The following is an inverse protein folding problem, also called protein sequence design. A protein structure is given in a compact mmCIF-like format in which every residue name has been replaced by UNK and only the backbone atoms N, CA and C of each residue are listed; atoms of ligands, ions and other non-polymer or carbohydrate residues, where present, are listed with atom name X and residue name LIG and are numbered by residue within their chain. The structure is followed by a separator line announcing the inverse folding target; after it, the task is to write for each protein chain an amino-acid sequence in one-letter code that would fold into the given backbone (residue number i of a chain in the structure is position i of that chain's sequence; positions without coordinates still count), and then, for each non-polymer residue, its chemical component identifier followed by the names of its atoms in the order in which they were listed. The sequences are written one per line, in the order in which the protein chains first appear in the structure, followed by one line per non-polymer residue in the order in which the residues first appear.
data_IF_930211945544
#
_entry.id   IF_930211945544
#
_cell.length_a   1.000
_cell.length_b   1.000
_cell.length_c   1.000
_cell.angle_alpha   90.00
_cell.angle_beta   90.00
_cell.angle_gamma   90.00
#
_symmetry.space_group_name_H-M   'P 1'
#
loop_
_entity.id
_entity.type
_entity.pdbx_description
1 polymer ?
#
# COMPACT_ATOMS: atom_id res chain seq x y z
N UNK A 1 4.01 12.51 8.72
CA UNK A 1 4.17 12.19 9.79
C UNK A 1 3.12 11.06 8.68
N UNK A 2 2.16 11.19 8.38
CA UNK A 2 1.72 9.77 7.74
C UNK A 2 2.81 8.90 7.12
N UNK A 3 3.60 9.21 6.42
CA UNK A 3 4.24 8.59 5.91
C UNK A 3 5.13 7.32 6.89
N UNK A 4 5.75 8.09 8.15
CA UNK A 4 6.31 7.70 9.02
C UNK A 4 4.84 6.07 9.48
N UNK A 5 3.52 6.94 9.79
CA UNK A 5 2.76 5.91 10.16
C UNK A 5 2.57 4.62 9.52
N UNK A 6 2.33 4.81 8.00
CA UNK A 6 2.53 4.08 7.25
C UNK A 6 3.41 2.79 7.12
N UNK A 7 4.88 3.23 7.31
CA UNK A 7 5.68 2.20 7.73
C UNK A 7 5.82 1.58 9.19
N UNK A 8 5.60 2.20 10.13
CA UNK A 8 5.61 1.36 11.18
C UNK A 8 4.35 0.67 11.75
N UNK A 9 3.40 0.63 10.18
CA UNK A 9 1.94 0.26 10.42
C UNK A 9 1.55 -1.26 11.56
N UNK A 10 2.53 -1.82 11.49
CA UNK A 10 2.73 -3.52 11.88
C UNK A 10 3.63 -3.63 12.84
N UNK A 11 4.16 -2.16 13.89
CA UNK A 11 4.53 -1.52 14.87
C UNK A 11 6.42 -2.21 14.92
N UNK A 12 6.62 -2.71 13.37
CA UNK A 12 7.99 -2.70 13.08
C UNK A 12 8.47 -2.97 12.45
N UNK A 13 9.47 -2.32 11.83
CA UNK A 13 10.47 -1.90 10.84
C UNK A 13 11.57 -2.91 10.39
N UNK A 14 12.14 -3.09 9.31
CA UNK A 14 13.07 -3.76 8.78
C UNK A 14 14.37 -3.15 8.43
N UNK A 15 14.87 -2.61 9.10
CA UNK A 15 16.63 -2.14 8.61
C UNK A 15 16.77 -2.44 7.63
N UNK A 16 16.79 -2.17 6.30
CA UNK A 16 17.43 -1.96 4.67
C UNK A 16 18.54 -1.45 4.79
N UNK A 17 19.48 -0.65 5.67
CA UNK A 17 20.55 -0.68 5.58
C UNK A 17 21.11 0.04 6.66
N UNK A 18 22.11 -0.02 7.22
CA UNK A 18 23.26 0.40 8.54
C UNK A 18 24.63 1.27 7.85
N UNK A 19 24.68 2.19 8.53
CA UNK A 19 26.03 3.08 8.83
C UNK A 19 26.08 3.55 9.85
N UNK A 20 27.07 4.05 9.89
CA UNK A 20 27.82 4.66 11.28
C UNK A 20 26.87 5.91 11.89
N UNK A 21 26.36 6.64 10.71
CA UNK A 21 25.68 7.79 11.06
C UNK A 21 24.42 8.15 10.70
N UNK A 22 23.91 6.76 10.07
CA UNK A 22 22.35 6.45 10.46
C UNK A 22 21.42 4.98 9.68
N UNK A 23 20.62 4.66 10.12
CA UNK A 23 20.09 3.87 9.88
C UNK A 23 18.89 4.15 8.85
N UNK A 24 18.74 2.91 7.72
CA UNK A 24 17.61 3.42 6.59
C UNK A 24 17.00 2.68 6.29
N UNK A 25 15.59 2.90 6.15
CA UNK A 25 14.25 1.82 5.94
C UNK A 25 13.55 2.37 4.37
N UNK A 26 13.45 1.30 4.00
CA UNK A 26 13.40 1.44 2.00
C UNK A 26 11.97 0.78 1.62
N UNK A 27 10.84 0.60 2.51
CA UNK A 27 9.82 -0.41 1.76
C UNK A 27 9.45 0.50 1.52
N UNK A 28 8.86 2.15 1.67
CA UNK A 28 8.38 2.94 1.16
C UNK A 28 8.95 3.82 0.21
N UNK A 29 10.11 3.22 -0.01
CA UNK A 29 10.65 3.96 -1.61
C UNK A 29 10.13 4.06 -3.10
N UNK A 30 10.36 4.93 -3.08
CA UNK A 30 9.68 5.91 -4.22
C UNK A 30 8.32 6.42 -4.30
N UNK A 31 7.74 6.67 -3.21
CA UNK A 31 6.35 7.28 -2.90
C UNK A 31 7.11 8.56 -2.67
N UNK A 32 6.49 9.61 -3.51
CA UNK A 32 6.66 11.01 -3.60
C UNK A 32 5.95 12.14 -2.37
N UNK A 33 6.90 12.52 -1.81
CA UNK A 33 6.12 13.37 -0.70
C UNK A 33 6.98 15.20 -0.71
N UNK A 34 5.72 15.86 -0.44
CA UNK A 34 6.62 17.41 -0.42
C UNK A 34 7.58 17.70 0.44
N UNK A 35 8.11 18.54 0.28
CA UNK A 35 9.41 19.27 0.61
C UNK A 35 8.52 20.17 1.73
N UNK A 36 8.16 19.82 2.44
CA UNK A 36 8.26 20.41 4.58
C UNK A 36 8.58 20.48 5.27
N UNK A 37 9.38 21.03 6.04
CA UNK A 37 9.67 21.00 7.27
C UNK A 37 11.09 20.54 7.48
N UNK A 38 11.94 21.15 6.93
CA UNK A 38 13.55 21.11 6.63
C UNK A 38 14.25 21.54 8.07
N UNK A 39 14.85 20.67 9.00
CA UNK A 39 15.38 21.19 10.07
C UNK A 39 17.26 20.40 9.72
N UNK A 40 17.54 21.05 10.95
CA UNK A 40 18.98 20.19 11.25
C UNK A 40 18.91 18.28 11.26
N UNK A 41 19.51 17.95 10.89
CA UNK A 41 19.34 16.13 11.38
C UNK A 41 20.31 16.00 12.24
N UNK A 42 19.64 16.43 13.62
CA UNK A 42 20.34 15.84 14.46
C UNK A 42 20.33 14.11 15.32
N UNK A 43 21.58 13.72 16.24
CA UNK A 43 21.47 12.49 16.89
C UNK A 43 19.76 11.95 16.76
N UNK A 44 18.84 11.11 16.81
CA UNK A 44 17.81 10.78 16.91
C UNK A 44 17.03 11.74 16.22
N UNK A 45 17.43 12.35 15.61
CA UNK A 45 15.87 13.15 13.86
C UNK A 45 15.29 11.64 12.88
N UNK A 46 14.07 11.51 12.93
CA UNK A 46 13.52 10.92 11.52
C UNK A 46 13.47 11.60 10.35
N UNK A 47 13.90 11.43 9.53
CA UNK A 47 13.73 11.93 8.29
C UNK A 47 13.17 11.31 6.91
N UNK A 48 12.14 11.72 6.16
CA UNK A 48 11.86 10.93 4.73
C UNK A 48 12.87 11.69 3.74
N UNK A 49 12.91 10.93 2.74
CA UNK A 49 14.01 11.50 1.66
C UNK A 49 12.73 12.40 0.71
N UNK A 50 12.77 13.62 0.68
CA UNK A 50 11.45 14.19 -0.56
C UNK A 50 12.02 14.50 -2.09
N UNK A 51 12.95 14.40 -2.46
CA UNK A 51 13.78 14.86 -3.32
C UNK A 51 15.01 13.37 -4.10
N UNK A 52 15.34 13.48 -5.39
CA UNK A 52 16.08 12.75 -5.75
C UNK A 52 16.20 10.84 -5.53
N UNK A 53 17.68 10.48 -6.52
CA UNK A 53 17.52 9.10 -5.94
C UNK A 53 17.28 8.67 -4.22
N UNK A 54 16.33 7.32 -4.14
CA UNK A 54 15.78 7.20 -2.70
C UNK A 54 14.52 7.78 -2.19
N UNK A 55 14.04 8.95 -3.19
CA UNK A 55 12.43 9.21 -2.34
C UNK A 55 11.93 8.61 -1.51
N UNK A 56 11.27 8.20 -1.01
CA UNK A 56 10.15 8.15 0.31
C UNK A 56 11.08 7.47 1.04
N UNK A 57 12.67 7.10 0.81
CA UNK A 57 12.97 6.20 2.15
C UNK A 57 13.34 6.65 3.37
N UNK A 58 12.91 6.12 4.63
CA UNK A 58 13.20 7.21 6.07
C UNK A 58 14.74 6.57 6.32
N UNK A 59 15.08 7.37 7.22
CA UNK A 59 16.33 7.57 7.71
C UNK A 59 16.54 7.84 9.68
N UNK A 60 16.89 7.27 10.24
CA UNK A 60 17.19 7.61 11.92
C UNK A 60 18.82 7.94 11.99
N UNK A 61 18.52 9.09 12.01
CA UNK A 61 20.32 9.53 12.66
C UNK A 61 21.07 8.91 13.96
N UNK A 62 22.07 8.53 13.55
CA UNK A 62 22.97 8.03 14.77
C UNK A 62 23.79 9.18 14.95
N UNK A 63 24.21 10.13 13.86
CA UNK A 63 24.83 11.45 14.44
C UNK A 63 24.23 12.57 13.79
N UNK A 64 24.66 13.89 14.47
CA UNK A 64 24.70 15.33 13.72
C UNK A 64 24.75 15.24 12.44
N UNK A 65 24.48 15.70 11.59
CA UNK A 65 24.33 16.65 10.29
C UNK A 65 23.62 17.84 10.04
N UNK A 66 24.47 17.98 9.05
CA UNK A 66 23.77 19.45 8.62
C UNK A 66 22.06 19.36 7.84
N UNK A 67 21.82 20.65 7.96
CA UNK A 67 20.95 20.52 7.64
C UNK A 67 20.67 20.47 5.73
N UNK A 68 20.01 19.56 5.13
CA UNK A 68 20.05 19.28 3.68
C UNK A 68 18.07 19.34 3.22
N UNK A 69 17.73 20.22 2.07
CA UNK A 69 16.22 21.05 1.55
C UNK A 69 16.16 19.19 0.94
N UNK A 70 16.66 18.47 1.02
CA UNK A 70 16.17 16.52 0.45
C UNK A 70 15.47 15.94 1.40
N UNK A 71 15.31 16.62 2.82
CA UNK A 71 14.73 15.64 3.54
C UNK A 71 13.98 16.81 4.22
N UNK A 72 12.64 16.01 4.44
CA UNK A 72 11.43 16.80 5.42
C UNK A 72 12.20 15.54 6.52
N UNK A 73 12.15 16.60 7.93
CA UNK A 73 12.15 16.07 9.03
C UNK A 73 10.51 15.65 9.43
N UNK A 74 10.62 14.27 9.99
CA UNK A 74 8.65 13.67 10.48
C UNK A 74 8.71 13.23 11.62
N UNK A 75 10.15 13.23 12.77
CA UNK A 75 9.83 12.89 14.20
C UNK A 75 11.16 13.40 14.80
N UNK A 76 11.17 12.91 15.77
CA UNK A 76 12.70 12.21 16.83
C UNK A 76 12.43 10.99 17.70
N UNK A 77 13.31 10.18 17.71
CA UNK A 77 13.43 9.26 18.76
C UNK A 77 12.97 10.09 19.91
N UNK A 78 12.27 9.50 21.16
CA UNK A 78 12.43 10.40 22.47
C UNK A 78 12.74 9.04 23.17
N UNK A 79 12.98 7.53 23.63
CA UNK A 79 13.35 6.62 23.85
C UNK A 79 13.91 5.75 23.07
N UNK A 80 15.35 4.96 23.34
CA UNK A 80 15.52 3.82 23.15
C UNK A 80 16.56 4.24 21.77
N UNK A 81 16.91 5.09 21.75
CA UNK A 81 18.04 5.61 20.70
C UNK A 81 19.44 4.70 20.75
N UNK A 82 19.65 3.82 21.92
CA UNK A 82 20.72 2.98 21.87
C UNK A 82 20.26 1.47 21.35
N UNK A 83 19.29 1.32 21.01
CA UNK A 83 19.06 0.30 20.56
C UNK A 83 19.31 0.67 18.61
N UNK A 84 18.74 2.14 18.08
CA UNK A 84 19.24 2.28 17.07
C UNK A 84 20.87 2.34 16.66
N UNK A 85 21.58 2.30 17.72
CA UNK A 85 22.96 3.13 17.48
C UNK A 85 23.17 1.23 17.36
N UNK A 86 23.03 0.03 17.63
CA UNK A 86 23.43 -1.15 17.68
C UNK A 86 22.41 -2.04 16.74
N UNK A 87 21.75 -1.60 16.03
CA UNK A 87 20.36 -2.22 15.02
C UNK A 87 21.42 -2.76 13.63
N UNK A 88 20.95 -3.65 13.33
CA UNK A 88 22.05 -3.96 12.05
C UNK A 88 21.40 -4.32 10.79
N UNK A 89 21.71 -3.70 9.60
CA UNK A 89 20.48 -4.55 8.46
C UNK A 89 20.07 -5.99 8.65
N UNK A 90 18.70 -6.42 7.76
CA UNK A 90 17.93 -7.36 8.04
C UNK A 90 17.30 -7.16 9.41
N UNK A 91 17.94 -6.56 10.73
CA UNK A 91 16.78 -6.71 11.91
C UNK A 91 15.49 -6.12 11.86
N UNK A 92 15.15 -6.21 12.49
CA UNK A 92 13.69 -5.73 12.66
C UNK A 92 13.72 -4.83 14.05
N UNK A 93 13.34 -3.70 14.27
CA UNK A 93 12.87 -2.24 15.39
C UNK A 93 11.90 -1.85 15.38
N UNK A 94 11.43 -2.46 16.72
CA UNK A 94 9.97 -2.18 16.78
C UNK A 94 9.87 -0.35 17.65
N UNK A 95 9.01 -0.16 17.17
CA UNK A 95 8.47 1.63 16.85
C UNK A 95 7.09 1.93 17.64
N UNK A 96 7.10 2.59 18.37
CA UNK A 96 6.00 3.30 19.06
C UNK A 96 5.86 4.67 19.11
N UNK A 97 4.91 5.17 18.27
CA UNK A 97 4.73 6.34 17.85
C UNK A 97 3.86 6.89 19.36
N UNK A 98 4.12 8.29 19.92
CA UNK A 98 3.33 8.79 20.80
C UNK A 98 1.92 9.43 20.32
N UNK A 99 2.11 9.87 19.07
CA UNK A 99 0.71 9.94 18.52
C UNK A 99 0.14 8.66 17.55
N UNK A 100 -0.76 8.31 18.03
CA UNK A 100 -1.70 6.96 17.36
C UNK A 100 -2.24 7.29 16.11
N UNK A 101 -2.12 6.61 15.02
CA UNK A 101 -2.55 6.97 13.74
C UNK A 101 -3.88 6.88 13.97
N UNK A 102 -4.87 7.54 13.24
CA UNK A 102 -6.03 7.45 13.07
C UNK A 102 -6.37 7.02 11.48
N UNK A 103 -6.40 5.71 11.33
CA UNK A 103 -6.69 4.47 10.19
C UNK A 103 -8.09 4.20 10.10
N UNK A 104 -9.07 4.32 9.59
CA UNK A 104 -10.14 3.93 9.43
C UNK A 104 -10.17 3.15 8.66
N UNK A 105 -9.54 2.69 7.50
CA UNK A 105 -9.94 1.91 6.59
C UNK A 105 -9.71 0.54 7.05
N UNK A 106 -10.26 -0.08 6.25
CA UNK A 106 -10.49 -1.44 6.35
C UNK A 106 -10.78 -2.12 7.71
N UNK A 107 -11.40 -1.21 8.51
CA UNK A 107 -12.60 -1.32 9.59
C UNK A 107 -13.80 -1.24 9.70
N UNK A 108 -14.72 -2.15 10.62
CA UNK A 108 -16.01 -1.70 10.10
C UNK A 108 -16.51 -0.34 10.68
N UNK A 109 -18.20 -0.37 10.44
CA UNK A 109 -18.66 0.95 10.74
C UNK A 109 -18.39 0.78 12.20
N UNK A 110 -18.99 -0.43 13.23
CA UNK A 110 -18.85 -0.35 14.62
C UNK A 110 -17.17 -0.09 15.08
N UNK A 111 -16.37 -0.61 14.75
CA UNK A 111 -15.28 -0.28 15.05
C UNK A 111 -14.78 1.21 14.97
N UNK A 112 -15.01 1.88 13.95
CA UNK A 112 -14.81 2.89 13.65
C UNK A 112 -15.52 4.01 15.01
N UNK A 113 -16.98 3.88 14.94
CA UNK A 113 -17.72 4.33 15.62
C UNK A 113 -17.27 4.30 17.40
N UNK A 114 -16.22 3.40 17.46
CA UNK A 114 -15.76 2.89 18.82
C UNK A 114 -14.66 4.53 18.84
N UNK A 115 -13.69 3.65 18.18
CA UNK A 115 -12.19 4.46 17.61
C UNK A 115 -12.69 6.47 17.69
N UNK A 116 -13.42 6.45 17.13
CA UNK A 116 -13.80 8.01 17.10
C UNK A 116 -14.48 8.57 17.89
N UNK A 117 -15.04 8.21 19.02
CA UNK A 117 -15.81 8.33 19.96
C UNK A 117 -14.92 8.58 21.19
N UNK A 118 -13.62 7.64 21.11
CA UNK A 118 -12.58 7.59 22.38
C UNK A 118 -11.35 8.62 21.86
N UNK A 119 -11.48 9.03 20.37
CA UNK A 119 -10.66 10.23 20.02
C UNK A 119 -11.21 11.83 20.08
N UNK A 120 -12.51 11.30 20.65
CA UNK A 120 -13.14 12.83 20.84
C UNK A 120 -13.22 13.74 18.86
N UNK A 121 -13.67 12.99 18.34
CA UNK A 121 -13.80 12.81 16.77
C UNK A 121 -14.96 12.89 16.25
N UNK A 122 -15.69 13.75 15.70
CA UNK A 122 -17.36 13.46 14.98
C UNK A 122 -17.43 13.01 13.62
N UNK A 123 -17.91 12.09 13.63
CA UNK A 123 -17.77 10.87 12.38
C UNK A 123 -18.74 11.77 11.64
N UNK A 124 -18.80 11.32 10.08
CA UNK A 124 -19.73 11.66 9.24
C UNK A 124 -19.35 10.64 8.27
N UNK A 125 -20.98 9.95 7.86
CA UNK A 125 -21.05 8.43 7.10
C UNK A 125 -21.64 9.09 5.66
N UNK A 126 -20.71 9.23 4.82
CA UNK A 126 -21.16 8.73 3.49
C UNK A 126 -21.00 7.28 2.95
N UNK A 127 -22.56 6.99 2.81
CA UNK A 127 -22.80 5.79 1.97
C UNK A 127 -23.66 5.00 3.18
N UNK A 128 -22.91 3.75 3.32
CA UNK A 128 -23.65 2.38 3.97
C UNK A 128 -23.44 3.01 5.88
N UNK A 129 -24.06 2.49 6.52
CA UNK A 129 -24.33 3.10 7.91
C UNK A 129 -24.36 1.53 8.67
N UNK A 130 -24.51 0.90 8.06
CA UNK A 130 -24.40 -0.85 8.69
C UNK A 130 -23.43 -1.01 9.61
N UNK A 131 -23.36 -1.36 10.59
CA UNK A 131 -22.71 -1.69 11.65
C UNK A 131 -21.22 -2.49 11.21
N UNK A 132 -21.75 -3.76 10.09
CA UNK A 132 -20.53 -4.71 9.74
C UNK A 132 -19.98 -4.03 7.88
N UNK A 133 -20.64 -2.94 7.77
CA UNK A 133 -20.16 -2.38 6.37
C UNK A 133 -18.51 -1.80 6.90
N UNK A 134 -17.85 -2.15 5.60
CA UNK A 134 -16.45 -1.77 5.89
C UNK A 134 -15.73 -0.37 5.20
N UNK A 135 -15.13 0.35 6.28
CA UNK A 135 -14.91 1.42 5.36
C UNK A 135 -13.79 1.57 4.58
N UNK A 136 -13.85 2.26 3.38
CA UNK A 136 -13.05 2.28 1.98
C UNK A 136 -12.38 3.86 2.09
N UNK A 137 -13.15 4.58 2.22
CA UNK A 137 -12.51 6.01 2.13
C UNK A 137 -12.68 6.94 3.54
N UNK A 138 -11.97 7.49 3.83
CA UNK A 138 -11.65 8.33 5.30
C UNK A 138 -11.40 10.10 4.66
N UNK A 139 -11.68 11.14 4.86
CA UNK A 139 -11.41 12.47 4.43
C UNK A 139 -11.56 13.33 6.22
N UNK A 140 -10.73 14.13 6.50
CA UNK A 140 -9.54 13.99 5.85
C UNK A 140 -8.50 13.02 5.54
N UNK A 141 -7.57 12.45 4.75
CA UNK A 141 -6.84 11.23 4.77
C UNK A 141 -5.79 11.09 6.12
N UNK A 142 -5.71 12.05 6.43
CA UNK A 142 -4.10 12.26 7.45
C UNK A 142 -4.58 12.31 9.12
N UNK A 143 -4.17 11.81 10.47
CA UNK A 143 -4.35 11.96 11.57
C UNK A 143 -4.37 13.59 12.03
N UNK A 144 -3.60 14.15 11.13
CA UNK A 144 -3.21 15.41 11.80
C UNK A 144 -4.06 16.53 11.56
N UNK A 145 -4.37 16.25 10.59
CA UNK A 145 -5.51 17.09 9.71
C UNK A 145 -7.45 16.49 10.53
N UNK A 146 -7.44 15.22 10.72
CA UNK A 146 -8.62 14.62 11.26
C UNK A 146 -8.45 15.39 12.29
N UNK A 147 -7.72 15.57 13.51
CA UNK A 147 -7.53 15.91 14.96
C UNK A 147 -7.33 17.22 14.72
N UNK A 148 -7.14 18.03 13.77
CA UNK A 148 -7.13 19.87 13.57
C UNK A 148 -8.94 19.86 13.19
N UNK A 149 -9.59 19.26 12.47
CA UNK A 149 -10.76 19.35 12.26
C UNK A 149 -11.62 19.18 12.85
N UNK A 150 -11.45 17.66 14.14
CA UNK A 150 -12.26 17.86 14.84
C UNK A 150 -13.15 16.50 14.38
N UNK A 151 -13.30 16.31 13.14
CA UNK A 151 -14.12 15.54 12.31
C UNK A 151 -13.36 14.65 11.05
N UNK A 152 -14.40 13.81 10.95
CA UNK A 152 -14.32 12.85 9.60
C UNK A 152 -15.12 12.58 9.33
N UNK A 153 -15.12 12.53 7.37
CA UNK A 153 -16.14 11.91 6.69
C UNK A 153 -15.22 10.44 6.37
N UNK A 154 -16.46 9.26 6.53
CA UNK A 154 -16.06 8.10 5.75
C UNK A 154 -16.97 7.25 4.86
N UNK A 155 -16.74 6.69 4.05
CA UNK A 155 -17.13 5.93 3.23
C UNK A 155 -17.21 4.37 3.45
N UNK A 156 -18.56 3.86 3.35
CA UNK A 156 -18.22 2.42 3.75
C UNK A 156 -19.38 1.89 2.37
N UNK A 157 -18.17 0.26 2.21
CA UNK A 157 -18.86 -0.49 1.35
C UNK A 157 -19.76 -1.75 2.07
N UNK A 158 -20.31 -3.00 1.42
CA UNK A 158 -20.39 -4.22 1.90
C UNK A 158 -19.40 -4.75 1.93
N UNK A 159 -19.01 -5.59 2.90
CA UNK A 159 -17.94 -6.47 2.56
C UNK A 159 -17.51 -7.30 1.68
N UNK A 160 -18.72 -7.94 1.01
CA UNK A 160 -18.28 -8.78 -0.32
C UNK A 160 -18.54 -7.90 -1.24
N UNK A 161 -18.27 -6.53 -1.57
CA UNK A 161 -17.63 -5.86 -2.12
C UNK A 161 -16.10 -5.44 -2.35
N UNK A 162 -15.74 -5.42 -1.74
CA UNK A 162 -14.06 -5.06 -1.02
C UNK A 162 -13.63 -6.42 -1.72
N UNK A 163 -12.53 -6.28 -2.49
CA UNK A 163 -11.57 -7.44 -3.20
C UNK A 163 -11.08 -7.99 -2.60
N UNK A 164 -10.46 -9.07 -2.14
CA UNK A 164 -9.18 -9.24 -1.22
C UNK A 164 -8.22 -10.33 -1.75
N UNK A 165 -7.08 -9.78 -1.69
CA UNK A 165 -5.95 -10.23 -2.61
C UNK A 165 -4.83 -11.07 -2.02
N UNK A 166 -4.50 -11.88 -2.07
CA UNK A 166 -3.74 -13.40 -1.37
C UNK A 166 -2.11 -13.02 -2.26
N UNK A 167 -1.05 -12.08 -2.12
CA UNK A 167 -0.16 -11.64 -2.86
C UNK A 167 1.05 -13.23 -2.92
N UNK A 168 1.24 -13.46 -4.11
CA UNK A 168 2.56 -13.98 -4.02
C UNK A 168 3.97 -13.70 -3.82
N UNK A 169 4.89 -14.36 -3.18
CA UNK A 169 6.46 -13.73 -3.02
C UNK A 169 7.61 -13.98 -3.59
N UNK A 170 7.14 -15.17 -5.02
CA UNK A 170 7.85 -14.90 -6.26
C UNK A 170 7.74 -14.10 -7.42
N UNK A 171 7.10 -12.43 -6.78
CA UNK A 171 6.81 -11.58 -7.74
C UNK A 171 6.69 -9.93 -7.43
N UNK A 172 7.71 -10.00 -6.70
CA UNK A 172 8.13 -8.84 -5.62
C UNK A 172 8.17 -7.45 -6.19
N UNK A 173 8.63 -7.51 -7.70
CA UNK A 173 8.81 -6.45 -8.09
C UNK A 173 7.19 -6.11 -8.86
N UNK A 174 6.62 -6.96 -9.07
CA UNK A 174 4.96 -6.64 -9.78
C UNK A 174 4.26 -7.01 -8.62
N UNK A 175 4.41 -7.25 -7.69
CA UNK A 175 3.54 -7.11 -6.33
C UNK A 175 4.05 -5.52 -6.04
N UNK A 176 4.90 -5.00 -5.72
CA UNK A 176 5.09 -3.67 -5.30
C UNK A 176 4.38 -2.84 -6.18
N UNK A 177 4.63 -3.14 -7.57
CA UNK A 177 4.05 -2.46 -8.65
C UNK A 177 2.55 -2.16 -8.24
N UNK A 178 1.87 -3.14 -8.07
CA UNK A 178 0.27 -3.30 -7.94
C UNK A 178 0.19 -2.64 -6.50
N UNK A 179 1.29 -2.92 -5.22
CA UNK A 179 0.19 -1.94 -4.03
C UNK A 179 1.16 -0.40 -3.94
N UNK A 180 1.59 0.02 -5.15
CA UNK A 180 2.23 1.43 -5.86
C UNK A 180 1.04 2.08 -5.93
N UNK A 181 0.84 1.08 -7.24
CA UNK A 181 -0.65 2.02 -7.84
C UNK A 181 -2.07 2.09 -7.49
N UNK A 182 -2.11 1.01 -6.31
CA UNK A 182 -3.38 1.08 -5.90
C UNK A 182 -3.61 1.43 -4.29
N UNK A 183 -2.03 1.76 -4.12
CA UNK A 183 -2.31 2.85 -2.52
C UNK A 183 -2.14 1.73 -1.60
N UNK A 184 -2.12 0.87 -1.25
CA UNK A 184 -1.84 -0.72 -0.83
C UNK A 184 -0.63 -0.59 0.12
N UNK A 185 0.58 0.38 -0.68
CA UNK A 185 1.91 0.64 0.01
C UNK A 185 1.64 1.17 1.37
N UNK A 186 0.83 2.20 1.52
CA UNK A 186 0.41 3.21 2.32
C UNK A 186 -0.62 3.08 3.51
N UNK A 187 -1.41 1.93 2.98
CA UNK A 187 -2.80 2.05 3.23
C UNK A 187 -3.15 0.36 2.99
N UNK A 188 -4.74 0.52 4.19
CA UNK A 188 -4.77 -1.27 4.30
C UNK A 188 -5.92 -1.32 3.23
N UNK A 189 -6.57 -0.14 2.49
CA UNK A 189 -7.42 -0.27 1.25
C UNK A 189 -6.80 0.70 0.49
N UNK A 190 -6.62 0.38 -0.86
CA UNK A 190 -6.35 0.40 -1.95
C UNK A 190 -7.54 0.46 -3.20
N UNK A 191 -7.48 1.49 -3.99
CA UNK A 191 -8.19 1.19 -5.24
C UNK A 191 -7.90 1.51 -6.56
N UNK A 192 -8.59 0.03 -7.42
CA UNK A 192 -7.86 0.19 -8.92
C UNK A 192 -9.11 0.74 -9.82
N UNK A 193 -8.98 0.95 -10.82
CA UNK A 193 -9.94 1.56 -11.78
C UNK A 193 -9.76 0.71 -12.93
N UNK A 194 -11.11 0.20 -13.46
CA UNK A 194 -11.35 -1.02 -14.33
C UNK A 194 -10.86 0.60 -16.05
N UNK A 195 -10.59 -0.40 -16.24
CA UNK A 195 -9.85 0.10 -18.04
C UNK A 195 -11.06 -0.35 -18.83
N UNK A 196 -11.29 -1.74 -19.23
CA UNK A 196 -11.98 -2.77 -19.62
C UNK A 196 -12.34 -3.98 -19.34
N UNK A 197 -14.43 -4.11 -19.27
CA UNK A 197 -14.13 -5.23 -19.12
C UNK A 197 -14.93 -5.26 -20.13
N UNK A 198 -15.15 -6.68 -21.02
CA UNK A 198 -15.59 -6.89 -22.16
C UNK A 198 -16.20 -8.21 -21.83
N UNK A 199 -18.00 -8.31 -21.75
CA UNK A 199 -18.90 -9.38 -21.57
C UNK A 199 -18.63 -10.80 -22.39
N UNK A 200 -18.40 -11.93 -21.74
CA UNK A 200 -18.33 -12.77 -22.83
C UNK A 200 -16.73 -13.16 -22.75
N UNK A 201 -15.60 -12.26 -22.46
CA UNK A 201 -14.38 -12.54 -22.70
C UNK A 201 -14.24 -13.10 -21.29
N UNK A 202 -14.39 -13.02 -20.28
CA UNK A 202 -14.30 -13.64 -18.93
C UNK A 202 -12.87 -12.89 -18.31
N UNK A 203 -12.78 -11.62 -18.51
CA UNK A 203 -11.49 -10.68 -18.08
C UNK A 203 -12.20 -9.46 -17.82
N UNK A 204 -11.58 -8.85 -16.66
CA UNK A 204 -11.45 -7.20 -16.37
C UNK A 204 -9.53 -6.78 -16.41
N UNK A 205 -9.50 -6.11 -17.55
CA UNK A 205 -8.42 -5.12 -17.27
C UNK A 205 -8.33 -3.22 -16.32
N UNK A 206 -7.19 -3.36 -15.59
CA UNK A 206 -7.60 -2.42 -14.89
C UNK A 206 -6.34 -1.36 -15.56
N UNK A 207 -6.76 0.19 -15.18
CA UNK A 207 -5.62 1.02 -15.67
C UNK A 207 -4.23 0.50 -15.20
N UNK A 208 -3.12 0.82 -16.06
CA UNK A 208 -2.22 0.98 -15.20
C UNK A 208 -1.24 1.76 -15.57
N UNK A 209 -0.07 2.17 -14.76
CA UNK A 209 0.89 2.91 -15.31
C UNK A 209 2.66 2.87 -15.78
N UNK A 210 2.52 3.03 -17.17
CA UNK A 210 3.40 2.99 -17.79
C UNK A 210 4.65 3.39 -16.98
N UNK A 211 4.90 4.27 -16.64
CA UNK A 211 5.96 5.46 -16.12
C UNK A 211 6.29 4.39 -14.53
N UNK A 212 5.59 4.06 -13.86
CA UNK A 212 5.47 3.37 -12.93
C UNK A 212 6.32 2.25 -13.07
N UNK A 213 5.72 1.57 -13.82
CA UNK A 213 6.13 0.06 -14.44
C UNK A 213 7.03 -0.05 -15.16
N UNK A 214 8.05 1.02 -15.73
CA UNK A 214 9.34 0.73 -16.03
C UNK A 214 10.12 -0.40 -15.16
N UNK A 215 10.23 -0.92 -15.30
CA UNK A 215 11.44 -2.07 -15.32
C UNK A 215 10.75 -3.20 -14.33
N UNK A 216 9.45 -3.79 -14.40
CA UNK A 216 9.13 -5.03 -14.63
C UNK A 216 9.20 -6.12 -15.69
N UNK A 217 10.64 -6.50 -15.38
CA UNK A 217 10.77 -7.86 -15.23
C UNK A 217 10.23 -9.50 -15.61
N UNK A 218 9.89 -10.26 -16.34
CA UNK A 218 9.85 -11.44 -16.14
C UNK A 218 10.08 -12.30 -15.04
N UNK A 219 8.89 -12.58 -13.79
CA UNK A 219 9.28 -12.89 -12.69
C UNK A 219 9.20 -14.40 -12.43
N UNK A 220 7.56 -14.68 -12.67
CA UNK A 220 6.81 -16.00 -12.46
C UNK A 220 6.06 -16.25 -13.81
N UNK A 221 6.43 -16.10 -14.75
CA UNK A 221 5.57 -16.22 -16.15
C UNK A 221 4.88 -17.78 -16.04
N UNK A 222 3.35 -17.51 -16.35
CA UNK A 222 2.46 -19.04 -16.09
C UNK A 222 3.72 -19.60 -17.18
N UNK A 223 3.20 -21.03 -17.43
CA UNK A 223 3.96 -22.21 -17.80
C UNK A 223 3.27 -22.96 -18.58
N UNK A 224 1.45 -23.17 -18.21
CA UNK A 224 1.00 -24.71 -18.73
C UNK A 224 -0.54 -23.87 -18.70
N UNK A 225 -0.47 -22.91 -17.49
CA UNK A 225 -2.50 -22.22 -17.50
C UNK A 225 -2.34 -21.43 -16.72
N UNK A 226 -3.47 -20.14 -16.81
CA UNK A 226 -3.75 -19.51 -15.50
C UNK A 226 -5.08 -19.56 -15.13
N UNK A 227 -4.95 -19.89 -13.65
CA UNK A 227 -6.38 -20.77 -13.48
C UNK A 227 -7.24 -19.06 -12.66
N UNK A 228 -8.68 -19.14 -12.73
CA UNK A 228 -9.57 -18.21 -12.72
C UNK A 228 -9.15 -17.72 -10.84
N UNK A 229 -9.01 -16.66 -11.47
CA UNK A 229 -9.40 -15.63 -10.06
C UNK A 229 -7.67 -15.02 -9.54
N UNK A 230 -7.08 -15.52 -10.62
CA UNK A 230 -5.70 -15.13 -10.76
C UNK A 230 -5.44 -13.82 -11.06
N UNK A 231 -4.93 -12.61 -10.53
CA UNK A 231 -4.19 -11.55 -10.93
C UNK A 231 -3.08 -11.60 -12.00
N UNK A 232 -2.65 -10.84 -12.99
CA UNK A 232 -1.23 -10.76 -13.44
C UNK A 232 -1.44 -9.49 -13.94
N UNK A 233 0.01 -9.28 -14.14
CA UNK A 233 0.61 -8.06 -14.58
C UNK A 233 0.92 -7.74 -16.02
N UNK A 234 1.27 -7.49 -17.11
CA UNK A 234 2.03 -7.08 -18.17
C UNK A 234 3.44 -6.74 -17.82
N UNK A 235 4.64 -7.30 -18.31
CA UNK A 235 5.73 -7.12 -18.08
C UNK A 235 6.24 -6.56 -18.81
N UNK A 236 7.55 -6.01 -19.05
CA UNK A 236 8.86 -5.73 -20.21
C UNK A 236 8.48 -6.06 -21.91
N UNK A 237 7.88 -7.47 -21.71
CA UNK A 237 7.95 -8.33 -22.90
C UNK A 237 6.80 -7.70 -23.37
N UNK A 238 5.44 -7.09 -23.33
CA UNK A 238 4.38 -6.61 -23.29
C UNK A 238 4.85 -4.85 -23.89
N UNK A 239 4.16 -4.99 -25.42
CA UNK A 239 3.90 -3.38 -25.08
C UNK A 239 3.37 -2.39 -24.65
N UNK A 240 2.16 -3.03 -24.23
CA UNK A 240 1.36 -2.67 -23.54
C UNK A 240 1.38 -2.68 -21.40
N UNK A 241 3.05 -2.74 -21.10
CA UNK A 241 3.42 -2.68 -20.06
C UNK A 241 2.52 -2.17 -19.09
N UNK A 242 2.56 -2.97 -17.73
CA UNK A 242 1.96 -2.40 -16.56
C UNK A 242 0.18 -2.44 -16.31
N UNK A 243 -0.19 -2.94 -17.34
CA UNK A 243 -1.42 -3.54 -17.31
C UNK A 243 -1.60 -4.57 -16.51
N UNK A 244 -2.90 -4.34 -15.51
CA UNK A 244 -3.34 -5.22 -14.42
C UNK A 244 -4.83 -6.61 -15.38
N UNK A 245 -4.58 -7.22 -15.13
CA UNK A 245 -5.52 -7.59 -15.08
C UNK A 245 -6.36 -8.90 -14.68
N UNK A 246 -7.50 -9.69 -14.45
CA UNK A 246 -7.96 -10.74 -13.87
C UNK A 246 -8.77 -11.64 -14.74
N UNK A 247 -8.93 -12.34 -14.73
CA UNK A 247 -9.35 -13.81 -15.78
C UNK A 247 -10.82 -14.67 -14.86
N UNK A 248 -11.78 -14.76 -15.41
CA UNK A 248 -12.73 -15.37 -14.72
C UNK A 248 -12.93 -16.99 -15.08
N UNK A 249 -11.99 -18.01 -15.94
CA UNK A 249 -12.11 -19.18 -16.43
C UNK A 249 -10.44 -19.26 -16.20
N UNK A 250 -10.46 -20.41 -16.05
CA UNK A 250 -9.19 -21.07 -16.46
C UNK A 250 -8.55 -21.08 -18.12
N UNK A 251 -7.55 -20.55 -17.93
CA UNK A 251 -6.57 -20.41 -20.07
C UNK A 251 -5.43 -20.66 -19.98
N UNK A 252 -5.42 -21.55 -20.87
CA UNK A 252 -4.48 -22.46 -21.44
C UNK A 252 -3.14 -21.94 -22.22
N UNK A 253 -3.62 -20.31 -22.72
CA UNK A 253 -2.88 -19.31 -23.48
C UNK A 253 -2.50 -18.13 -23.55
N UNK A 254 -3.53 -17.68 -23.05
CA UNK A 254 -3.27 -16.40 -22.68
C UNK A 254 -3.60 -16.11 -21.31
N UNK A 255 -2.89 -14.74 -20.36
CA UNK A 255 -2.41 -14.58 -18.92
C UNK A 255 -3.79 -13.63 -19.09
N UNK A 256 -4.00 -13.40 -17.65
CA UNK A 256 -4.64 -12.31 -16.79
C UNK A 256 -5.24 -11.29 -17.52
N UNK A 257 -4.24 -10.42 -18.44
CA UNK A 257 -4.19 -9.18 -19.17
C UNK A 257 -4.69 -9.58 -20.67
N UNK A 258 -5.40 -10.51 -20.95
CA UNK A 258 -5.10 -11.08 -22.49
C UNK A 258 -3.71 -11.49 -23.08
N UNK A 259 -2.68 -11.02 -22.51
CA UNK A 259 -1.20 -11.53 -22.99
C UNK A 259 -0.38 -12.33 -23.01
N UNK A 260 0.46 -13.20 -23.89
CA UNK A 260 0.75 -14.25 -23.61
C UNK A 260 1.52 -14.08 -22.45
N UNK A 261 1.80 -15.70 -21.86
CA UNK A 261 1.97 -15.81 -20.79
C UNK A 261 3.90 -15.36 -20.88
N UNK A 262 4.65 -15.44 -21.32
CA UNK A 262 5.84 -14.51 -21.63
C UNK A 262 5.62 -13.27 -20.97
N UNK A 263 4.80 -12.30 -21.31
CA UNK A 263 4.69 -10.91 -21.16
C UNK A 263 3.69 -10.59 -19.71
N UNK A 264 3.36 -11.68 -18.73
CA UNK A 264 2.41 -11.69 -17.81
C UNK A 264 3.38 -12.23 -17.01
N UNK A 265 3.18 -11.47 -15.60
CA UNK A 265 3.52 -12.08 -14.50
C UNK A 265 2.17 -12.52 -13.33
N UNK A 266 2.13 -13.15 -12.75
CA UNK A 266 1.06 -13.80 -11.96
C UNK A 266 1.98 -12.99 -10.43
N UNK A 267 0.98 -12.05 -9.78
CA UNK A 267 1.08 -11.04 -8.59
C UNK A 267 0.24 -12.12 -7.37
N UNK A 268 -0.92 -12.52 -7.23
CA UNK A 268 -1.71 -13.30 -6.25
C UNK A 268 -3.11 -13.91 -6.92
N UNK A 269 -3.87 -14.26 -5.80
CA UNK A 269 -5.35 -14.90 -5.95
C UNK A 269 -6.24 -14.55 -5.30
N UNK A 270 -7.54 -13.88 -6.42
CA UNK A 270 -8.48 -13.04 -5.13
C UNK A 270 -9.29 -14.24 -4.28
N UNK A 271 -9.32 -13.58 -3.15
CA UNK A 271 -9.32 -14.72 -2.19
C UNK A 271 -11.27 -14.04 -1.76
N UNK A 272 -11.89 -13.24 -1.49
CA UNK A 272 -13.23 -12.71 -1.64
C UNK A 272 -14.04 -13.28 -3.03
N UNK A 273 -15.07 -12.95 -3.02
CA UNK A 273 -16.08 -13.04 -3.83
C UNK A 273 -15.86 -11.68 -5.19
N UNK A 274 -15.77 -12.27 -6.20
CA UNK A 274 -15.05 -11.50 -7.53
C UNK A 274 -16.31 -11.27 -9.26
N UNK A 275 -17.35 -12.45 -8.90
CA UNK A 275 -18.03 -12.59 -10.06
C UNK A 275 -18.36 -11.37 -10.72
N UNK A 276 -18.91 -10.42 -9.99
CA UNK A 276 -19.53 -9.02 -9.70
C UNK A 276 -18.56 -8.26 -10.67
N UNK A 277 -17.33 -8.41 -10.49
CA UNK A 277 -16.53 -7.28 -11.30
C UNK A 277 -16.38 -7.73 -12.75
N UNK A 278 -16.80 -8.32 -13.15
CA UNK A 278 -16.68 -8.72 -15.17
C UNK A 278 -18.47 -8.01 -15.06
N UNK A 279 -19.15 -7.50 -14.67
CA UNK A 279 -20.49 -6.98 -14.69
C UNK A 279 -20.47 -5.13 -14.61
N UNK A 280 -19.17 -5.24 -13.74
CA UNK A 280 -18.82 -3.44 -13.66
C UNK A 280 -18.39 -3.18 -15.29
N UNK A 281 -18.51 -1.77 -15.41
CA UNK A 281 -17.86 -0.49 -16.52
C UNK A 281 -16.97 -0.41 -16.14
N UNK A 282 -16.25 0.44 -17.41
CA UNK A 282 -15.38 0.92 -18.12
C UNK A 282 -15.24 2.22 -16.94
N UNK A 283 -14.21 2.49 -16.18
CA UNK A 283 -14.14 3.82 -15.28
C UNK A 283 -14.41 3.54 -13.82
N UNK A 284 -15.05 2.84 -13.29
CA UNK A 284 -15.57 2.18 -12.15
C UNK A 284 -13.98 1.82 -11.38
N UNK A 285 -14.12 2.27 -9.74
CA UNK A 285 -12.97 2.51 -9.05
C UNK A 285 -13.59 0.85 -8.51
N UNK A 286 -12.93 0.01 -7.84
CA UNK A 286 -12.99 -1.00 -7.42
C UNK A 286 -12.09 -1.25 -5.95
N UNK A 287 -12.54 -1.10 -4.56
CA UNK A 287 -11.84 -1.39 -3.98
C UNK A 287 -10.47 -2.61 -3.33
N UNK A 288 -9.96 -2.25 -3.53
CA UNK A 288 -8.88 -3.92 -2.78
C UNK A 288 -8.07 -3.79 -1.90
N UNK A 289 -8.49 -4.85 -1.04
CA UNK A 289 -7.46 -5.03 0.47
C UNK A 289 -6.54 -6.58 0.43
N UNK A 290 -5.16 -6.48 0.97
CA UNK A 290 -4.54 -7.71 1.20
C UNK A 290 -5.39 -8.39 2.32
N UNK A 291 -5.26 -9.42 1.81
CA UNK A 291 -6.16 -10.35 2.44
C UNK A 291 -5.00 -11.50 3.53
N UNK A 292 -5.49 -10.69 4.85
CA UNK A 292 -5.00 -10.94 6.18
C UNK A 292 -4.43 -12.81 6.15
N UNK A 293 -3.53 -12.70 6.09
CA UNK A 293 -2.90 -14.30 6.87
C UNK A 293 -3.16 -14.54 8.56
N UNK A 294 -4.19 -15.16 8.55
CA UNK A 294 -4.62 -15.46 10.12
C UNK A 294 -3.86 -16.31 10.74
N UNK A 295 -2.33 -16.00 10.16
CA UNK A 295 -0.70 -16.90 10.74
C UNK A 295 0.10 -16.13 11.69
N UNK A 296 -0.44 -14.88 12.29
CA UNK A 296 -0.20 -14.55 13.06
C UNK A 296 -0.19 -13.78 14.42
N UNK A 297 -1.30 -14.58 14.62
CA UNK A 297 -1.93 -14.47 16.13
C UNK A 297 -1.04 -15.65 16.65
N UNK A 298 -0.21 -15.47 17.35
CA UNK A 298 0.73 -16.61 18.51
C UNK A 298 1.68 -15.66 18.89
#
# INVERSE_FOLDING_TARGET
MEHLFALVKDGKIKVSYDSESFLGFYELAGLEKPKEHITKRNRGTLTIRNDGVGVGKLFIYRENRVLSPNHTTVGHIVNGMELIDIAKEGEFVTVKSEQERLMLLNKTQAEVKNILSEAGVEHIIDGLEDDDAVIVEQTPKHTIDILKEGKVTTKAIKKEDLCTIKFVDNAPRSVRYFKLLSGLLENPVGQIKIHFAVPGMHIVIFEGDKKAAKGLIPENNPVDKVIRGQIGITNMASKSVGLIGVRFEDNVEFGPTAENFESTNIIGDITSDYDHLEKLKEGVVVYVAESNNESWVR
#
